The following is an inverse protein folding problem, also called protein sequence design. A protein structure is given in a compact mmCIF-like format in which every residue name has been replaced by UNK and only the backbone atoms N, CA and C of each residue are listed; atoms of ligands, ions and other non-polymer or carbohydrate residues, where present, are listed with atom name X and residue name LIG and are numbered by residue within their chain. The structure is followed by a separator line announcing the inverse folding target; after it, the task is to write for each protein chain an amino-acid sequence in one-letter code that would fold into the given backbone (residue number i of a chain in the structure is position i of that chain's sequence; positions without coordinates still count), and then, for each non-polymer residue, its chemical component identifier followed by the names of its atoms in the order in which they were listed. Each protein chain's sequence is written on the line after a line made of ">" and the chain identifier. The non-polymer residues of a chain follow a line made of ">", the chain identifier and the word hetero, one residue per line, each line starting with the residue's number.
data_IF_179516779333
#
_entry.id   IF_179516779333
#
_cell.length_a   1.000
_cell.length_b   1.000
_cell.length_c   1.000
_cell.angle_alpha   90.00
_cell.angle_beta   90.00
_cell.angle_gamma   90.00
#
_symmetry.space_group_name_H-M   'P 1'
#
loop_
_entity.id
_entity.type
_entity.pdbx_description
1 polymer ?
#
# COMPACT_ATOMS: atom_id res chain seq x y z
N UNK A 1 49.35 26.63 -14.80
CA UNK A 1 47.87 27.24 -14.68
C UNK A 1 46.86 26.24 -15.52
N UNK A 2 46.28 25.82 -14.89
CA UNK A 2 45.06 25.00 -15.24
C UNK A 2 43.56 25.64 -14.41
N UNK A 3 42.82 26.04 -14.97
CA UNK A 3 41.60 26.68 -14.45
C UNK A 3 40.26 26.14 -14.93
N UNK A 4 39.76 25.06 -13.30
CA UNK A 4 38.91 24.69 -13.61
C UNK A 4 37.28 25.80 -13.87
N UNK A 5 36.71 24.90 -14.60
CA UNK A 5 35.73 26.07 -15.36
C UNK A 5 34.16 25.82 -13.67
N UNK A 6 33.98 27.02 -13.16
CA UNK A 6 32.56 27.34 -12.19
C UNK A 6 31.86 27.35 -12.86
N UNK A 7 31.22 26.71 -13.80
CA UNK A 7 30.19 26.55 -14.87
C UNK A 7 29.27 25.36 -14.18
N UNK A 8 29.48 24.40 -13.34
CA UNK A 8 28.51 23.05 -13.09
C UNK A 8 27.80 22.79 -11.66
N UNK A 9 27.43 24.32 -11.25
CA UNK A 9 26.50 24.19 -9.90
C UNK A 9 25.30 24.80 -9.91
N UNK A 10 24.86 26.08 -10.97
CA UNK A 10 23.89 26.89 -10.96
C UNK A 10 22.71 26.62 -11.85
N UNK A 11 22.48 25.10 -12.53
CA UNK A 11 21.17 24.96 -12.37
C UNK A 11 19.99 24.01 -11.71
N UNK A 12 20.22 23.36 -10.92
CA UNK A 12 19.91 22.56 -10.14
C UNK A 12 18.53 23.10 -9.14
N UNK A 13 18.40 24.33 -9.12
CA UNK A 13 17.18 24.73 -7.97
C UNK A 13 16.02 25.30 -8.94
N UNK A 14 15.67 25.53 -10.09
CA UNK A 14 14.42 26.01 -10.39
C UNK A 14 13.05 25.42 -11.17
N UNK A 15 13.23 24.29 -10.57
CA UNK A 15 11.88 23.13 -10.47
C UNK A 15 11.29 22.88 -9.24
N UNK A 16 11.30 23.67 -8.58
CA UNK A 16 10.73 23.43 -7.24
C UNK A 16 8.70 24.25 -6.79
N UNK A 17 8.33 25.00 -7.45
CA UNK A 17 7.44 25.99 -7.34
C UNK A 17 6.28 26.12 -7.86
N UNK A 18 5.69 24.91 -8.12
CA UNK A 18 4.66 25.03 -8.99
C UNK A 18 3.76 23.42 -9.02
N UNK A 19 4.27 22.49 -8.41
CA UNK A 19 3.85 20.97 -8.43
C UNK A 19 3.61 20.74 -6.92
N UNK A 20 4.23 21.39 -5.97
CA UNK A 20 4.69 20.92 -4.65
C UNK A 20 2.75 20.68 -3.79
N UNK A 21 2.34 21.83 -3.36
CA UNK A 21 0.95 20.84 -2.83
C UNK A 21 0.26 20.16 -3.16
N UNK A 22 -0.39 19.31 -4.28
CA UNK A 22 -0.66 18.76 -4.91
C UNK A 22 -0.20 17.34 -4.57
N UNK A 23 1.62 17.14 -4.80
CA UNK A 23 2.28 16.13 -4.87
C UNK A 23 2.50 15.45 -3.35
N UNK A 24 2.53 17.04 -2.20
CA UNK A 24 3.33 16.69 -1.06
C UNK A 24 1.70 15.89 -0.58
N UNK A 25 0.50 16.48 -0.36
CA UNK A 25 -0.88 15.62 -0.04
C UNK A 25 -1.35 14.66 -0.42
N UNK A 26 -0.71 13.81 -1.59
CA UNK A 26 -1.24 12.42 -2.58
C UNK A 26 0.33 11.64 -1.89
N UNK A 27 1.63 11.92 -1.11
CA UNK A 27 2.52 11.69 -0.92
C UNK A 27 2.63 11.31 0.89
N UNK A 28 1.69 12.22 1.15
CA UNK A 28 0.74 12.55 2.58
C UNK A 28 -0.24 11.12 2.86
N UNK A 29 -0.91 10.96 1.99
CA UNK A 29 -1.99 9.79 2.49
C UNK A 29 -1.41 8.71 1.35
N UNK A 30 -0.35 8.79 0.86
CA UNK A 30 0.25 7.23 0.69
C UNK A 30 0.99 6.32 2.33
N UNK A 31 1.70 7.38 2.61
CA UNK A 31 2.67 7.24 3.92
C UNK A 31 1.60 6.96 5.06
N UNK A 32 0.22 7.95 5.23
CA UNK A 32 -0.43 7.40 6.02
C UNK A 32 -1.21 5.94 5.79
N UNK A 33 -1.49 5.44 4.88
CA UNK A 33 -1.70 4.30 4.32
C UNK A 33 -0.81 3.06 4.59
N UNK A 34 0.54 3.39 4.48
CA UNK A 34 1.55 2.25 4.70
C UNK A 34 1.86 2.53 6.00
N UNK A 35 1.50 3.29 6.74
CA UNK A 35 1.34 3.47 8.27
C UNK A 35 0.33 2.58 8.79
N UNK A 36 -1.14 2.74 8.60
CA UNK A 36 -2.22 1.74 8.85
C UNK A 36 -1.60 0.33 8.46
N UNK A 37 -0.88 0.30 7.33
CA UNK A 37 -0.78 -1.16 7.04
C UNK A 37 -0.06 -2.23 7.78
N UNK A 38 1.40 -0.79 8.18
CA UNK A 38 2.15 -1.62 9.16
C UNK A 38 1.71 -1.82 10.88
N UNK A 39 0.73 -1.37 11.24
CA UNK A 39 -0.25 -1.11 12.19
C UNK A 39 -1.13 -2.30 12.07
N UNK A 40 -1.79 -2.72 10.76
CA UNK A 40 -2.35 -4.08 10.77
C UNK A 40 -1.15 -5.39 10.91
N UNK A 41 0.09 -5.17 10.71
CA UNK A 41 1.03 -6.57 10.82
C UNK A 41 1.52 -6.63 12.12
N UNK A 42 1.65 -5.37 12.90
CA UNK A 42 1.67 -5.27 14.40
C UNK A 42 0.53 -6.48 15.20
N UNK A 43 -0.66 -6.25 14.39
CA UNK A 43 -1.93 -7.32 14.90
C UNK A 43 -1.47 -8.91 15.15
N UNK A 44 -0.45 -9.67 13.44
CA UNK A 44 -0.17 -10.53 13.69
C UNK A 44 0.46 -11.55 14.70
N UNK A 45 -0.25 -12.80 14.63
CA UNK A 45 0.51 -13.64 15.49
C UNK A 45 2.18 -14.12 15.36
N UNK A 46 2.52 -14.00 17.27
CA UNK A 46 4.12 -13.96 16.66
C UNK A 46 4.62 -14.85 16.18
N UNK A 47 6.06 -15.29 16.08
CA UNK A 47 6.69 -16.49 15.87
C UNK A 47 6.21 -17.82 16.33
N UNK A 48 6.14 -19.21 15.68
CA UNK A 48 5.93 -20.04 16.29
C UNK A 48 4.54 -20.03 16.24
N UNK A 49 3.63 -19.09 16.26
CA UNK A 49 2.28 -19.19 16.25
C UNK A 49 1.96 -19.65 15.20
N UNK A 50 0.23 -20.62 14.48
CA UNK A 50 -0.42 -20.51 13.08
C UNK A 50 -0.92 -19.34 12.85
N UNK A 51 0.00 -18.88 11.61
CA UNK A 51 -0.41 -17.66 10.87
C UNK A 51 -1.38 -17.65 9.98
N UNK A 52 -1.62 -19.42 9.19
CA UNK A 52 -2.91 -18.86 8.63
C UNK A 52 -4.39 -18.59 8.76
N UNK A 53 -4.63 -19.06 9.75
CA UNK A 53 -5.84 -18.74 9.91
C UNK A 53 -6.22 -16.80 10.08
N UNK A 54 -5.17 -16.15 10.87
CA UNK A 54 -4.69 -14.50 10.76
C UNK A 54 -4.91 -14.08 9.21
N UNK A 55 -4.00 -14.88 8.36
CA UNK A 55 -4.22 -14.66 7.35
C UNK A 55 -5.52 -14.37 6.33
N UNK A 56 -6.29 -15.26 6.53
CA UNK A 56 -7.77 -15.96 6.12
C UNK A 56 -8.32 -14.77 6.41
N UNK A 57 -8.67 -14.69 7.39
CA UNK A 57 -9.42 -13.75 7.99
C UNK A 57 -8.97 -12.37 7.81
N UNK A 58 -7.66 -11.82 7.46
CA UNK A 58 -7.19 -10.46 6.72
C UNK A 58 -7.85 -10.95 5.41
N UNK A 59 -7.64 -11.65 4.70
CA UNK A 59 -8.16 -11.87 3.28
C UNK A 59 -9.60 -11.30 2.68
N UNK A 60 -10.12 -12.22 3.70
CA UNK A 60 -11.58 -12.40 3.78
C UNK A 60 -11.95 -10.93 3.86
N UNK A 61 -11.56 -10.02 5.41
CA UNK A 61 -11.74 -8.67 5.49
C UNK A 61 -11.46 -7.61 4.64
N UNK A 62 -10.81 -7.63 4.23
CA UNK A 62 -10.08 -6.71 2.71
C UNK A 62 -10.60 -7.08 1.43
N UNK A 63 -11.34 -8.40 0.88
CA UNK A 63 -11.99 -8.54 -0.35
C UNK A 63 -13.75 -7.72 0.22
N UNK A 64 -14.14 -8.05 1.58
CA UNK A 64 -15.46 -7.63 1.70
C UNK A 64 -15.75 -6.19 1.64
N UNK A 65 -14.31 -5.54 2.61
CA UNK A 65 -14.28 -3.98 2.45
C UNK A 65 -14.36 -3.47 0.99
N UNK A 66 -13.93 -4.42 0.04
CA UNK A 66 -13.44 -4.28 -1.34
C UNK A 66 -14.98 -3.88 -1.97
N UNK A 67 -15.63 -5.05 -2.22
CA UNK A 67 -16.88 -5.07 -2.65
C UNK A 67 -18.12 -4.11 -1.75
N UNK A 68 -18.20 -3.66 -0.31
CA UNK A 68 -18.76 -3.19 -0.13
C UNK A 68 -17.78 -1.46 -0.53
N UNK A 69 -16.96 -0.83 -0.25
CA UNK A 69 -16.47 0.27 -1.42
C UNK A 69 -17.01 -0.12 -2.82
N UNK A 70 -17.40 -1.09 -3.84
CA UNK A 70 -17.79 -1.17 -4.85
C UNK A 70 -19.33 -0.77 -4.68
N UNK A 71 -19.76 -1.55 -4.07
CA UNK A 71 -21.67 -1.19 -3.50
C UNK A 71 -22.13 0.04 -3.14
N UNK A 72 -20.86 0.72 -2.61
CA UNK A 72 -21.07 2.00 -2.23
C UNK A 72 -20.89 3.17 -3.11
N UNK A 73 -19.81 2.96 -4.11
CA UNK A 73 -19.42 3.74 -5.39
C UNK A 73 -20.91 3.14 -6.30
N UNK A 74 -21.12 2.29 -6.67
CA UNK A 74 -22.32 2.05 -7.72
C UNK A 74 -23.93 2.92 -7.20
N UNK A 75 -23.86 2.61 -5.85
CA UNK A 75 -25.32 3.28 -5.13
C UNK A 75 -24.89 4.95 -5.49
N UNK A 76 -23.91 5.78 -4.93
CA UNK A 76 -23.40 7.15 -4.85
C UNK A 76 -23.79 7.77 -6.61
N UNK A 77 -22.78 6.68 -7.55
CA UNK A 77 -22.99 6.83 -8.70
C UNK A 77 -24.43 7.01 -9.54
N UNK A 78 -25.68 6.26 -9.17
CA UNK A 78 -26.98 6.23 -9.18
C UNK A 78 -27.46 7.80 -8.67
N UNK A 79 -27.26 8.18 -7.79
CA UNK A 79 -27.31 9.17 -7.24
C UNK A 79 -27.05 10.62 -7.59
N UNK A 80 -25.85 10.52 -8.43
CA UNK A 80 -25.14 11.69 -9.13
C UNK A 80 -25.73 11.81 -10.25
N UNK A 81 -26.17 11.02 -11.11
CA UNK A 81 -27.27 11.39 -12.41
C UNK A 81 -28.58 12.10 -11.87
N UNK A 82 -28.74 12.35 -11.02
CA UNK A 82 -29.82 12.91 -10.21
C UNK A 82 -29.53 14.54 -9.92
N UNK A 83 -28.50 14.84 -10.02
CA UNK A 83 -27.56 15.81 -9.67
C UNK A 83 -27.88 17.03 -10.70
N UNK A 84 -27.57 18.32 -10.31
CA UNK A 84 -27.66 19.33 -11.22
C UNK A 84 -25.76 19.26 -11.89
N UNK A 85 -25.82 18.49 -10.95
CA UNK A 85 -23.53 18.98 -10.54
C UNK A 85 -22.99 17.77 -10.48
N UNK A 86 -23.69 16.39 -12.03
CA UNK A 86 -23.18 15.30 -12.04
C UNK A 86 -21.64 15.09 -12.66
N UNK A 87 -21.35 15.82 -12.81
CA UNK A 87 -19.87 15.60 -13.06
C UNK A 87 -18.92 15.59 -12.24
N UNK A 88 -19.40 16.84 -11.06
CA UNK A 88 -18.60 17.21 -9.64
C UNK A 88 -18.53 16.43 -8.80
N UNK A 89 -20.30 15.50 -8.73
CA UNK A 89 -20.14 14.74 -7.83
C UNK A 89 -19.44 13.05 -8.47
N UNK A 90 -19.81 12.65 -9.76
CA UNK A 90 -18.89 11.82 -9.96
C UNK A 90 -17.27 11.69 -10.22
N UNK A 91 -16.71 13.07 -10.00
CA UNK A 91 -15.19 13.34 -9.74
C UNK A 91 -15.25 12.99 -7.98
N UNK A 92 -15.70 13.45 -7.53
CA UNK A 92 -16.08 13.46 -5.56
C UNK A 92 -15.96 11.73 -5.54
N UNK A 93 -17.13 11.15 -6.13
CA UNK A 93 -17.41 9.63 -6.03
C UNK A 93 -16.19 8.75 -6.08
N UNK A 94 -16.04 8.80 -7.35
CA UNK A 94 -14.15 8.32 -7.49
C UNK A 94 -13.08 8.41 -6.77
N UNK A 95 -13.27 9.52 -6.57
CA UNK A 95 -11.79 9.98 -5.60
C UNK A 95 -12.13 8.94 -4.01
N UNK A 96 -13.25 9.09 -3.45
CA UNK A 96 -13.54 8.69 -2.72
C UNK A 96 -12.96 7.38 -2.65
N UNK A 97 -13.62 6.65 -3.84
CA UNK A 97 -13.65 4.89 -3.92
C UNK A 97 -11.90 5.16 -4.08
N UNK A 98 -11.52 5.95 -5.21
CA UNK A 98 -10.23 5.57 -4.92
C UNK A 98 -9.04 5.59 -2.98
N UNK A 99 -9.42 6.17 -2.48
CA UNK A 99 -8.44 6.67 -1.14
C UNK A 99 -8.96 5.45 -0.60
N UNK A 100 -10.37 4.46 -0.77
CA UNK A 100 -10.23 3.80 0.15
C UNK A 100 -10.08 2.40 -0.95
N UNK A 101 -9.76 2.07 -1.49
CA UNK A 101 -8.90 1.06 -2.12
C UNK A 101 -7.60 1.04 -2.25
N UNK A 102 -7.12 2.28 -1.85
CA UNK A 102 -5.37 2.55 -2.30
C UNK A 102 -5.26 1.87 -0.91
N UNK A 103 -6.09 2.61 0.27
CA UNK A 103 -6.03 2.13 1.71
C UNK A 103 -5.65 0.55 1.62
N UNK A 104 -6.70 -0.36 1.30
CA UNK A 104 -6.85 -1.95 0.73
C UNK A 104 -6.03 -2.27 0.17
N UNK A 105 -5.04 -2.08 -0.35
CA UNK A 105 -4.19 -2.31 -1.29
C UNK A 105 -2.90 -2.27 -0.42
N UNK A 106 -2.56 -1.34 0.24
CA UNK A 106 -1.67 -1.06 0.91
C UNK A 106 -1.58 -2.35 2.05
N UNK A 107 -2.98 -2.42 2.77
CA UNK A 107 -2.95 -3.79 3.84
C UNK A 107 -2.28 -4.89 3.00
N UNK A 108 -3.29 -4.99 1.86
CA UNK A 108 -2.85 -6.00 1.21
C UNK A 108 -1.39 -6.88 1.03
N UNK A 109 -0.82 -5.71 0.10
CA UNK A 109 0.70 -6.10 0.30
C UNK A 109 1.43 -6.09 1.25
N UNK A 110 1.08 -5.69 2.51
CA UNK A 110 1.25 -6.08 3.43
C UNK A 110 1.52 -7.20 4.35
N UNK A 111 0.02 -7.73 4.19
CA UNK A 111 -0.76 -9.17 4.29
C UNK A 111 0.20 -9.85 3.67
N UNK A 112 0.53 -9.88 2.44
CA UNK A 112 1.31 -10.91 1.99
C UNK A 112 2.56 -11.04 1.44
N UNK A 113 3.52 -9.75 1.71
CA UNK A 113 4.60 -9.83 2.87
C UNK A 113 5.05 -10.45 3.92
N UNK A 114 4.45 -10.17 4.72
CA UNK A 114 4.00 -11.00 6.02
C UNK A 114 4.28 -12.56 5.86
N UNK A 115 3.00 -13.16 4.84
CA UNK A 115 3.13 -14.47 4.51
C UNK A 115 4.35 -15.22 4.07
N UNK A 116 5.30 -13.92 3.05
CA UNK A 116 6.22 -14.48 2.13
C UNK A 116 7.41 -14.72 2.93
N UNK A 117 7.58 -14.01 4.26
CA UNK A 117 8.55 -13.76 5.12
C UNK A 117 8.58 -14.59 5.87
N UNK A 118 7.09 -15.39 6.59
CA UNK A 118 7.30 -16.42 7.55
C UNK A 118 7.93 -17.69 6.54
N UNK A 119 7.02 -17.61 5.84
CA UNK A 119 7.61 -19.56 4.38
C UNK A 119 9.16 -19.14 4.44
N UNK A 120 9.31 -18.27 4.43
CA UNK A 120 10.83 -17.69 4.07
C UNK A 120 11.83 -18.65 4.91
N UNK A 121 11.46 -17.64 6.56
CA UNK A 121 11.85 -18.16 7.61
C UNK A 121 11.50 -19.24 8.07
N UNK A 122 10.80 -19.52 7.84
CA UNK A 122 10.24 -21.39 8.32
C UNK A 122 11.08 -22.27 7.22
N UNK A 123 11.09 -21.82 5.62
CA UNK A 123 12.11 -23.09 5.00
C UNK A 123 13.71 -22.40 5.33
N UNK A 124 14.17 -21.50 5.95
CA UNK A 124 15.65 -21.50 6.05
C UNK A 124 15.71 -22.19 7.69
N UNK A 125 14.99 -22.27 8.24
CA UNK A 125 14.88 -22.86 10.02
C UNK A 125 15.05 -24.19 9.47
N UNK A 126 14.28 -25.08 8.13
CA UNK A 126 14.52 -26.51 7.98
C UNK A 126 15.36 -26.75 7.16
N UNK A 127 16.05 -26.61 6.61
CA UNK A 127 17.47 -26.27 5.74
C UNK A 127 18.39 -26.15 6.99
N UNK A 128 18.81 -24.77 7.74
CA UNK A 128 19.70 -24.98 8.80
C UNK A 128 19.40 -26.33 10.00
N UNK A 129 18.21 -27.19 10.10
CA UNK A 129 17.93 -28.58 10.86
C UNK A 129 18.22 -29.66 10.37
N UNK A 130 18.63 -30.04 8.56
CA UNK A 130 18.88 -31.15 7.93
C UNK A 130 20.57 -30.93 7.94
N UNK A 131 21.16 -31.41 8.92
CA UNK A 131 22.90 -31.23 8.51
C UNK A 131 23.11 -31.97 7.45
N UNK A 132 24.60 -31.18 7.21
CA UNK A 132 25.45 -31.72 5.79
C UNK A 132 25.77 -32.89 5.86
N UNK A 133 24.53 -34.18 6.03
CA UNK A 133 25.02 -35.56 5.47
C UNK A 133 24.05 -36.40 4.61
N UNK A 134 23.96 -35.45 3.52
CA UNK A 134 23.51 -36.12 2.27
C UNK A 134 24.88 -35.91 1.12
N UNK A 135 25.62 -36.26 1.74
CA UNK A 135 27.12 -36.61 0.39
C UNK A 135 27.63 -38.08 1.37
N UNK A 136 26.84 -39.28 0.52
CA UNK A 136 27.05 -40.51 0.78
C UNK A 136 26.75 -41.18 -0.43
#
# INVERSE_FOLDING_TARGET
>A
MNRLPASLLLCALLSACASGSLHDDSAAARAADAAQAQALIATAPPEGQPLAPWLDAQRARIAAERDEATQRYEATEKACWQRFAVNDCLRQARTERRAVLDRLRQQELAVNDLDRRRRTDERLRQLERKPSGSDG
#
